data_IF_976659605947
#
_entry.id   IF_976659605947
#
_cell.length_a   1.000
_cell.length_b   1.000
_cell.length_c   1.000
_cell.angle_alpha   90.00
_cell.angle_beta   90.00
_cell.angle_gamma   90.00
#
_symmetry.space_group_name_H-M   'P 1'
#
loop_
_entity.id
_entity.type
_entity.pdbx_description
1 polymer ?
#
# COMPACT_ATOMS: atom_id res chain seq x y z
N UNK A 1 9.66 16.20 -12.60
CA UNK A 1 9.87 16.05 -10.79
C UNK A 1 11.42 15.21 -10.62
N UNK A 2 11.37 14.22 -11.10
CA UNK A 2 12.59 13.54 -10.52
C UNK A 2 13.64 13.84 -11.32
N UNK A 3 13.90 14.70 -12.14
CA UNK A 3 15.18 15.57 -12.57
C UNK A 3 15.42 16.57 -11.19
N UNK A 4 14.05 17.55 -11.35
CA UNK A 4 13.96 18.62 -10.03
C UNK A 4 14.82 17.94 -8.65
N UNK A 5 14.08 16.93 -8.68
CA UNK A 5 14.64 16.10 -7.09
C UNK A 5 16.29 16.06 -7.34
N UNK A 6 16.90 15.56 -8.24
CA UNK A 6 18.27 15.78 -8.57
C UNK A 6 19.10 17.11 -8.55
N UNK A 7 18.18 18.16 -8.84
CA UNK A 7 19.17 19.33 -9.30
C UNK A 7 18.64 20.00 -7.80
N UNK A 8 18.14 19.50 -6.90
CA UNK A 8 17.67 20.56 -6.12
C UNK A 8 18.70 19.58 -4.80
N UNK A 9 19.66 18.39 -5.06
CA UNK A 9 20.47 17.94 -4.71
C UNK A 9 20.24 16.60 -3.92
N UNK A 10 18.56 16.30 -3.95
CA UNK A 10 18.07 14.99 -2.97
C UNK A 10 18.94 13.68 -3.01
N UNK A 11 19.16 13.06 -2.07
CA UNK A 11 19.53 11.74 -2.10
C UNK A 11 19.31 10.91 -3.26
N UNK A 12 20.45 10.37 -3.69
CA UNK A 12 21.09 9.74 -5.06
C UNK A 12 19.81 8.59 -5.19
N UNK A 13 20.21 8.31 -3.69
CA UNK A 13 19.18 6.36 -3.29
C UNK A 13 17.60 6.74 -3.09
N UNK A 14 17.11 7.63 -3.02
CA UNK A 14 15.82 8.43 -3.17
C UNK A 14 15.18 9.07 -4.46
N UNK A 15 16.30 9.29 -5.55
CA UNK A 15 15.78 9.78 -6.68
C UNK A 15 15.55 8.95 -7.84
N UNK A 16 16.74 7.86 -7.60
CA UNK A 16 16.86 6.25 -8.51
C UNK A 16 15.83 5.72 -8.27
N UNK A 17 15.39 5.31 -6.85
CA UNK A 17 14.32 4.34 -6.68
C UNK A 17 13.03 5.32 -7.47
N UNK A 18 12.79 6.67 -7.01
CA UNK A 18 11.38 6.87 -8.08
C UNK A 18 11.68 7.00 -9.39
N UNK A 19 12.93 6.87 -10.35
CA UNK A 19 13.29 6.80 -11.43
C UNK A 19 12.77 5.40 -11.05
N UNK A 20 13.49 4.00 -10.83
CA UNK A 20 13.45 2.78 -10.98
C UNK A 20 11.57 2.51 -11.33
N UNK A 21 10.72 3.39 -10.21
CA UNK A 21 9.40 3.10 -10.25
C UNK A 21 8.55 3.74 -11.75
N UNK A 22 9.07 5.19 -12.14
CA UNK A 22 8.73 4.69 -14.19
C UNK A 22 9.25 4.07 -14.66
N UNK A 23 10.17 3.09 -15.04
CA UNK A 23 10.71 2.28 -15.29
C UNK A 23 10.05 1.11 -15.10
N UNK A 24 9.66 0.52 -14.40
CA UNK A 24 8.91 -0.78 -14.05
C UNK A 24 7.15 -0.57 -14.38
N UNK A 25 6.54 0.38 -14.30
CA UNK A 25 5.50 0.67 -14.70
C UNK A 25 5.64 0.76 -16.26
N UNK A 26 6.43 1.42 -17.35
CA UNK A 26 6.56 1.06 -18.84
C UNK A 26 6.87 -0.40 -18.91
N UNK A 27 7.76 -1.46 -17.87
CA UNK A 27 7.77 -2.51 -18.20
C UNK A 27 6.76 -3.69 -17.77
N UNK A 28 6.22 -3.29 -17.01
CA UNK A 28 4.33 -3.79 -16.62
C UNK A 28 3.78 -3.54 -17.66
N UNK A 29 3.83 -2.12 -18.28
CA UNK A 29 2.56 -2.12 -19.70
C UNK A 29 2.71 -2.80 -20.49
N UNK A 30 4.26 -3.15 -21.15
CA UNK A 30 4.29 -3.95 -21.86
C UNK A 30 3.99 -5.48 -21.84
N UNK A 31 4.47 -5.65 -19.95
CA UNK A 31 3.99 -7.34 -19.94
C UNK A 31 2.70 -7.26 -19.93
N UNK A 32 1.95 -6.56 -19.75
CA UNK A 32 -0.19 -6.49 -19.74
C UNK A 32 -0.30 -6.75 -21.41
N UNK A 33 0.42 -6.13 -21.96
CA UNK A 33 -0.08 -6.29 -23.30
C UNK A 33 0.55 -7.65 -24.16
N UNK A 34 1.58 -8.38 -23.72
CA UNK A 34 2.05 -9.74 -23.77
C UNK A 34 0.86 -10.51 -23.50
N UNK A 35 0.29 -10.55 -22.14
CA UNK A 35 -0.10 -11.42 -21.53
C UNK A 35 -1.63 -11.36 -21.90
N UNK A 36 -2.22 -10.03 -22.74
CA UNK A 36 -3.99 -10.01 -23.25
C UNK A 36 -3.64 -10.45 -24.48
N UNK A 37 -2.21 -10.33 -25.53
CA UNK A 37 -2.23 -11.46 -26.61
C UNK A 37 -2.24 -12.64 -26.82
N UNK A 38 -1.58 -13.45 -25.84
CA UNK A 38 -1.06 -14.71 -25.22
C UNK A 38 -2.52 -15.46 -25.00
N UNK A 39 -3.42 -14.40 -24.24
CA UNK A 39 -5.06 -14.86 -23.68
C UNK A 39 -6.03 -14.68 -24.66
N UNK A 40 -5.53 -13.65 -25.99
CA UNK A 40 -6.78 -13.76 -26.49
C UNK A 40 -7.95 -14.57 -27.11
N UNK A 41 -7.43 -15.82 -27.18
CA UNK A 41 -7.33 -16.63 -27.97
C UNK A 41 -7.89 -17.91 -26.94
N UNK A 42 -7.46 -17.93 -25.66
CA UNK A 42 -8.08 -18.49 -24.58
C UNK A 42 -9.03 -18.39 -23.91
N UNK A 43 -9.84 -19.54 -23.23
CA UNK A 43 -11.15 -18.95 -22.44
C UNK A 43 -10.66 -18.90 -21.18
N UNK A 44 -10.26 -17.59 -20.99
CA UNK A 44 -10.25 -16.96 -19.65
C UNK A 44 -11.74 -16.89 -18.93
N UNK A 45 -11.60 -16.65 -17.58
CA UNK A 45 -12.75 -16.35 -16.73
C UNK A 45 -13.54 -15.48 -17.28
N UNK A 46 -12.79 -14.31 -17.69
CA UNK A 46 -12.87 -12.87 -18.21
C UNK A 46 -11.98 -12.63 -19.22
N UNK A 47 -12.57 -12.02 -20.16
CA UNK A 47 -12.08 -11.46 -21.61
C UNK A 47 -10.91 -10.52 -21.07
N UNK A 48 -10.00 -11.08 -21.85
CA UNK A 48 -8.59 -11.02 -21.61
C UNK A 48 -8.65 -9.56 -22.04
N UNK A 49 -8.93 -8.65 -22.69
CA UNK A 49 -9.08 -6.82 -22.94
C UNK A 49 -9.05 -6.10 -21.48
N UNK A 50 -10.27 -6.82 -20.67
CA UNK A 50 -11.12 -6.39 -19.51
C UNK A 50 -9.74 -6.42 -18.25
N UNK A 51 -8.93 -7.54 -18.16
CA UNK A 51 -8.20 -7.62 -17.46
C UNK A 51 -6.59 -6.71 -17.61
N UNK A 52 -6.27 -5.70 -16.60
CA UNK A 52 -4.84 -4.79 -16.09
C UNK A 52 -4.00 -5.89 -15.59
N UNK A 53 -2.83 -5.89 -15.53
CA UNK A 53 -1.97 -6.43 -14.52
C UNK A 53 -0.62 -5.51 -14.27
N UNK A 54 0.05 -5.45 -13.56
CA UNK A 54 1.13 -4.26 -12.70
C UNK A 54 1.54 -5.11 -11.91
N UNK A 55 2.79 -5.79 -12.72
CA UNK A 55 4.04 -6.53 -11.95
C UNK A 55 5.08 -5.45 -11.48
N UNK A 56 5.28 -5.16 -10.37
CA UNK A 56 6.25 -4.29 -10.15
C UNK A 56 7.07 -4.73 -9.04
N UNK A 57 8.09 -4.33 -8.66
CA UNK A 57 9.45 -4.65 -7.87
C UNK A 57 9.26 -4.70 -6.62
N UNK A 58 8.89 -5.60 -5.37
CA UNK A 58 8.61 -5.00 -4.28
C UNK A 58 9.63 -4.02 -3.40
N UNK A 59 11.11 -3.62 -4.09
CA UNK A 59 12.28 -3.52 -3.02
C UNK A 59 11.48 -1.50 -3.37
N UNK A 60 10.94 -1.49 -4.30
CA UNK A 60 11.03 0.23 -4.66
C UNK A 60 9.47 0.35 -4.48
N UNK A 61 8.33 -0.76 -4.69
CA UNK A 61 7.13 -0.30 -4.79
C UNK A 61 6.21 -0.77 -3.30
N UNK A 62 6.87 -1.80 -2.62
CA UNK A 62 6.27 -2.01 -1.17
C UNK A 62 6.83 -1.35 -0.08
N UNK A 63 5.66 -0.42 0.32
CA UNK A 63 6.00 0.44 1.29
C UNK A 63 5.76 -0.39 2.95
N UNK A 64 4.60 -1.50 3.06
CA UNK A 64 4.65 -1.90 4.39
C UNK A 64 4.82 -3.74 3.63
N UNK A 65 5.30 -4.31 4.99
CA UNK A 65 5.28 -5.51 4.98
C UNK A 65 4.14 -6.27 5.23
N UNK A 66 2.76 -5.69 5.71
CA UNK A 66 1.95 -6.19 6.24
C UNK A 66 0.63 -6.38 5.08
N UNK A 67 0.80 -8.33 5.06
CA UNK A 67 -0.25 -8.54 3.96
C UNK A 67 -1.76 -8.53 4.40
N UNK A 68 -2.92 -7.58 3.46
CA UNK A 68 -4.03 -8.19 3.96
C UNK A 68 -4.89 -9.21 2.85
N UNK A 69 -5.03 -10.24 3.78
CA UNK A 69 -5.58 -11.31 3.16
C UNK A 69 -7.19 -10.66 2.41
N UNK A 70 -7.43 -11.77 1.76
CA UNK A 70 -9.26 -11.51 0.69
C UNK A 70 -9.67 -12.59 0.05
N UNK A 71 -10.96 -13.01 0.35
CA UNK A 71 -10.79 -13.70 -0.42
C UNK A 71 -11.74 -13.51 -2.09
N UNK A 72 -11.23 -13.94 -2.74
CA UNK A 72 -11.54 -13.06 -3.89
C UNK A 72 -12.86 -14.00 -4.13
N UNK A 73 -13.56 -13.48 -5.34
CA UNK A 73 -14.29 -14.03 -6.38
C UNK A 73 -13.98 -15.36 -7.34
N UNK A 74 -14.66 -15.66 -7.36
CA UNK A 74 -13.91 -17.05 -8.29
C UNK A 74 -13.79 -16.83 -9.74
N UNK A 75 -14.11 -15.60 -10.42
CA UNK A 75 -13.48 -15.16 -11.68
C UNK A 75 -12.09 -14.68 -11.51
N UNK A 76 -11.90 -13.70 -10.24
CA UNK A 76 -10.17 -13.66 -10.04
C UNK A 76 -9.66 -14.33 -9.53
N UNK A 77 -10.12 -15.33 -9.05
CA UNK A 77 -9.14 -16.69 -8.09
C UNK A 77 -8.74 -17.32 -9.45
N UNK A 78 -9.84 -17.65 -10.42
CA UNK A 78 -9.22 -18.51 -11.61
C UNK A 78 -7.78 -17.78 -12.25
N UNK A 79 -7.95 -15.84 -12.69
CA UNK A 79 -7.12 -15.77 -13.12
C UNK A 79 -5.59 -15.30 -12.24
N UNK A 80 -5.61 -16.04 -11.35
CA UNK A 80 -3.91 -15.65 -10.33
C UNK A 80 -3.10 -16.80 -10.65
N UNK A 81 -3.27 -18.05 -11.49
CA UNK A 81 -2.79 -18.83 -11.47
C UNK A 81 -1.67 -18.84 -13.05
N UNK A 82 -2.87 -18.39 -13.77
CA UNK A 82 -2.80 -17.66 -15.42
C UNK A 82 -1.55 -16.74 -15.69
N UNK A 83 -2.08 -15.82 -14.07
CA UNK A 83 -0.49 -14.59 -14.37
C UNK A 83 0.43 -15.37 -13.65
N UNK A 84 0.39 -16.42 -12.86
CA UNK A 84 1.64 -16.81 -11.80
C UNK A 84 2.21 -17.75 -12.84
N UNK A 85 1.50 -18.45 -14.00
CA UNK A 85 2.39 -19.31 -14.88
C UNK A 85 3.25 -18.27 -16.26
N UNK A 86 2.09 -17.42 -16.52
CA UNK A 86 2.52 -16.35 -17.66
C UNK A 86 4.10 -15.74 -16.92
N UNK A 87 3.91 -15.69 -15.54
CA UNK A 87 5.58 -14.86 -15.00
C UNK A 87 6.24 -15.44 -14.73
N UNK A 88 5.79 -17.04 -14.52
CA UNK A 88 7.15 -17.75 -14.86
C UNK A 88 7.48 -18.26 -15.53
N UNK A 89 7.31 -18.68 -16.85
CA UNK A 89 7.73 -18.89 -18.12
C UNK A 89 8.48 -17.51 -18.36
N UNK A 90 8.59 -16.64 -18.16
CA UNK A 90 9.10 -15.25 -18.87
C UNK A 90 10.11 -14.69 -17.53
N UNK A 91 10.04 -15.34 -16.45
CA UNK A 91 10.91 -14.68 -15.12
C UNK A 91 11.33 -15.95 -14.38
N UNK A 92 12.03 -16.73 -14.75
CA UNK A 92 12.91 -18.17 -13.78
C UNK A 92 12.98 -17.15 -12.20
N UNK A 93 12.69 -18.25 -11.10
CA UNK A 93 13.38 -17.55 -9.86
C UNK A 93 12.51 -16.63 -9.10
N UNK A 94 11.54 -15.63 -10.20
CA UNK A 94 11.19 -14.77 -9.16
C UNK A 94 9.53 -15.31 -8.48
N UNK A 95 9.07 -14.43 -7.48
CA UNK A 95 7.60 -15.25 -7.30
C UNK A 95 7.30 -13.83 -7.26
N UNK A 96 5.46 -14.07 -6.94
CA UNK A 96 4.38 -12.88 -7.47
C UNK A 96 3.82 -12.74 -6.00
N UNK A 97 3.40 -11.59 -4.98
CA UNK A 97 3.23 -11.21 -4.18
C UNK A 97 1.86 -10.52 -4.52
N UNK A 98 0.46 -10.78 -4.05
CA UNK A 98 -0.77 -9.98 -4.57
C UNK A 98 -1.36 -8.94 -4.04
N UNK A 99 -1.22 -7.48 -4.38
CA UNK A 99 -1.43 -6.66 -3.67
C UNK A 99 -2.43 -5.81 -3.46
N UNK A 100 -3.85 -6.89 -3.32
CA UNK A 100 -5.09 -6.56 -3.41
C UNK A 100 -5.59 -5.21 -3.20
N UNK A 101 -4.57 -5.14 -1.72
CA UNK A 101 -5.30 -3.48 -1.64
C UNK A 101 -5.20 -2.10 -2.72
N UNK A 102 -3.94 -2.34 -3.89
CA UNK A 102 -3.82 -1.46 -4.69
C UNK A 102 -4.83 -1.90 -5.83
N UNK A 103 -5.66 -3.05 -6.18
CA UNK A 103 -6.26 -4.10 -7.16
C UNK A 103 -7.43 -3.28 -7.15
N UNK A 104 -7.79 -2.83 -8.14
CA UNK A 104 -9.43 -1.69 -8.19
C UNK A 104 -9.76 -3.06 -9.44
N UNK A 105 -11.77 -2.44 -9.84
CA UNK A 105 -11.99 -2.91 -11.09
C UNK A 105 -12.82 -1.85 -11.32
N UNK A 106 -13.88 -2.15 -12.55
CA UNK A 106 -15.21 -1.62 -12.89
C UNK A 106 -15.77 -2.98 -13.03
N UNK A 107 -16.88 -2.97 -12.47
CA UNK A 107 -18.17 -4.37 -12.03
C UNK A 107 -19.74 -3.78 -12.70
N UNK A 108 -20.20 -4.51 -13.02
CA UNK A 108 -21.89 -3.78 -13.37
C UNK A 108 -22.19 -4.68 -12.58
N UNK A 109 -23.20 -3.55 -11.71
CA UNK A 109 -24.01 -3.32 -10.93
C UNK A 109 -25.43 -3.55 -11.26
N UNK A 110 -26.40 -4.46 -10.94
CA UNK A 110 -28.00 -4.76 -11.86
C UNK A 110 -28.86 -4.85 -10.48
N UNK A 111 -29.83 -3.57 -10.26
CA UNK A 111 -30.91 -3.58 -9.22
C UNK A 111 -32.27 -3.31 -9.83
N UNK A 112 -33.31 -3.48 -9.12
CA UNK A 112 -34.11 -2.55 -9.76
C UNK A 112 -34.56 -1.52 -10.73
N UNK A 113 -34.03 -0.63 -10.86
CA UNK A 113 -34.06 0.66 -10.61
C UNK A 113 -32.95 1.07 -12.39
N UNK A 114 -31.80 -0.35 -13.04
CA UNK A 114 -31.00 -0.32 -13.36
C UNK A 114 -29.75 -1.00 -13.43
N UNK A 115 -29.16 -0.58 -14.41
CA UNK A 115 -27.75 -1.04 -14.58
C UNK A 115 -26.75 -0.10 -14.34
N UNK A 116 -25.44 -0.31 -13.81
CA UNK A 116 -24.43 0.69 -13.16
C UNK A 116 -23.34 0.33 -13.51
N UNK A 117 -22.04 1.24 -13.73
CA UNK A 117 -20.54 0.52 -13.52
C UNK A 117 -20.06 1.13 -12.57
N UNK A 118 -19.88 0.43 -11.08
CA UNK A 118 -19.04 1.01 -10.21
C UNK A 118 -18.06 0.32 -10.57
N UNK A 119 -17.13 1.74 -10.24
CA UNK A 119 -15.28 1.52 -10.16
C UNK A 119 -15.51 1.06 -8.81
N UNK A 120 -14.56 0.09 -8.55
CA UNK A 120 -14.52 -0.25 -6.98
C UNK A 120 -12.80 -0.90 -6.76
N UNK A 121 -12.41 -0.55 -5.29
CA UNK A 121 -11.49 -1.75 -4.55
C UNK A 121 -12.25 -3.40 -4.95
N UNK A 122 -10.62 -4.25 -4.90
CA UNK A 122 -10.99 -5.37 -4.98
C UNK A 122 -11.75 -5.94 -3.74
N UNK A 123 -11.20 -5.01 -2.67
CA UNK A 123 -11.98 -5.05 -1.43
C UNK A 123 -13.81 -4.90 -0.96
N UNK A 124 -13.53 -3.62 -2.04
CA UNK A 124 -15.33 -3.82 -1.99
C UNK A 124 -15.77 -4.71 -3.18
N UNK A 125 -15.34 -5.07 -3.98
CA UNK A 125 -16.04 -5.88 -4.82
C UNK A 125 -16.07 -7.19 -4.07
N UNK A 126 -15.35 -7.65 -3.52
CA UNK A 126 -15.79 -9.28 -2.70
C UNK A 126 -16.78 -9.02 -1.63
N UNK A 127 -17.02 -7.73 -0.87
CA UNK A 127 -17.85 -7.57 -0.38
C UNK A 127 -19.29 -7.51 -1.04
N UNK A 128 -19.40 -7.27 -2.42
CA UNK A 128 -20.32 -6.99 -3.16
C UNK A 128 -20.76 -8.27 -3.34
N UNK A 129 -20.03 -9.05 -3.96
CA UNK A 129 -19.87 -10.44 -4.45
C UNK A 129 -20.29 -11.24 -3.82
N UNK A 130 -20.45 -11.07 -2.31
CA UNK A 130 -21.38 -11.62 -1.08
C UNK A 130 -22.87 -11.76 -1.53
N UNK A 131 -23.24 -11.14 -1.98
CA UNK A 131 -24.92 -11.30 -2.58
C UNK A 131 -25.19 -11.66 -4.03
N UNK A 132 -24.25 -12.32 -4.81
CA UNK A 132 -24.41 -12.41 -6.09
C UNK A 132 -25.55 -13.85 -6.50
N UNK A 133 -25.54 -14.63 -5.34
CA UNK A 133 -25.99 -15.86 -5.05
C UNK A 133 -27.33 -15.71 -4.53
N UNK A 134 -27.77 -14.39 -3.39
CA UNK A 134 -28.35 -13.94 -2.41
C UNK A 134 -28.80 -12.33 -2.60
N UNK A 135 -29.74 -11.85 -4.16
CA UNK A 135 -29.28 -10.72 -4.17
C UNK A 135 -30.60 -9.77 -2.93
N UNK A 136 -31.40 -10.43 -2.42
CA UNK A 136 -32.26 -9.91 -1.53
C UNK A 136 -32.09 -10.54 -0.31
N UNK A 137 -31.08 -11.41 0.04
CA UNK A 137 -30.63 -11.64 1.53
C UNK A 137 -30.10 -10.14 2.52
N UNK A 138 -30.25 -10.07 3.60
CA UNK A 138 -29.57 -9.38 4.89
C UNK A 138 -28.33 -9.91 5.52
N UNK A 139 -26.87 -9.92 5.29
CA UNK A 139 -25.50 -10.62 5.53
C UNK A 139 -25.95 -9.50 6.63
N UNK A 140 -25.09 -10.53 8.25
CA UNK A 140 -24.92 -9.57 9.02
C UNK A 140 -22.78 -9.54 8.99
N UNK A 141 -22.15 -8.41 9.71
CA UNK A 141 -21.07 -8.00 9.76
C UNK A 141 -19.79 -8.91 9.82
N UNK A 142 -20.22 -10.13 11.14
CA UNK A 142 -19.95 -11.41 11.27
C UNK A 142 -19.57 -11.91 10.15
N UNK A 143 -20.90 -12.61 9.46
CA UNK A 143 -21.34 -13.10 8.16
C UNK A 143 -19.69 -12.52 6.52
N UNK A 144 -20.33 -11.36 6.47
CA UNK A 144 -19.24 -10.70 5.96
C UNK A 144 -17.94 -10.78 6.25
N UNK A 145 -17.24 -10.51 7.51
CA UNK A 145 -16.21 -10.71 7.58
C UNK A 145 -15.31 -12.36 7.23
N UNK A 146 -16.41 -13.37 7.83
CA UNK A 146 -15.81 -14.57 7.10
C UNK A 146 -16.38 -15.02 5.91
N UNK A 147 -16.87 -14.45 4.98
CA UNK A 147 -17.23 -14.53 3.85
C UNK A 147 -15.68 -13.90 2.79
N UNK A 148 -15.14 -12.71 3.22
CA UNK A 148 -14.53 -11.91 2.60
C UNK A 148 -12.84 -12.14 3.07
N UNK A 149 -12.66 -12.44 4.25
CA UNK A 149 -11.92 -12.80 4.56
C UNK A 149 -10.98 -11.35 5.09
N UNK A 150 -11.67 -10.44 4.97
CA UNK A 150 -11.02 -9.23 5.45
C UNK A 150 -11.01 -8.80 7.02
N UNK A 151 -9.59 -8.62 7.22
CA UNK A 151 -9.37 -7.71 8.54
C UNK A 151 -10.74 -6.80 9.02
N UNK A 152 -10.78 -6.77 10.22
CA UNK A 152 -12.12 -5.92 10.97
C UNK A 152 -11.82 -4.24 10.58
N UNK A 153 -10.85 -3.63 10.71
CA UNK A 153 -10.60 -2.44 10.23
C UNK A 153 -10.49 -2.09 8.84
N UNK A 154 -10.25 -3.03 8.25
CA UNK A 154 -10.41 -2.55 6.56
C UNK A 154 -11.64 -3.10 6.19
N UNK A 155 -12.60 -4.59 6.39
CA UNK A 155 -14.05 -4.55 6.23
C UNK A 155 -14.88 -3.44 6.76
N UNK A 156 -14.61 -2.54 8.20
CA UNK A 156 -15.32 -1.69 8.27
C UNK A 156 -15.09 -0.62 7.51
N UNK A 157 -14.07 -0.15 7.04
CA UNK A 157 -13.67 1.30 6.50
C UNK A 157 -14.32 1.07 5.24
N UNK A 158 -14.51 -0.79 4.67
CA UNK A 158 -14.75 -0.85 3.07
C UNK A 158 -16.29 -0.95 3.02
N UNK A 159 -17.18 -1.66 4.02
CA UNK A 159 -18.41 -1.44 3.82
C UNK A 159 -18.65 0.01 4.48
N UNK A 160 -18.22 0.97 5.41
CA UNK A 160 -18.73 2.32 4.93
C UNK A 160 -18.59 2.88 3.98
N UNK A 161 -17.98 2.60 2.95
CA UNK A 161 -17.85 3.69 1.69
C UNK A 161 -18.90 3.18 0.97
N UNK A 162 -19.49 1.76 1.23
CA UNK A 162 -20.50 1.66 0.32
C UNK A 162 -21.96 1.82 1.08
N UNK A 163 -21.97 1.94 2.04
CA UNK A 163 -22.98 2.46 2.95
C UNK A 163 -23.20 3.79 3.60
N UNK A 164 -22.12 4.91 3.10
CA UNK A 164 -21.72 6.47 3.82
C UNK A 164 -20.89 7.15 2.48
N UNK A 165 -20.94 6.70 1.22
CA UNK A 165 -20.13 7.41 0.10
C UNK A 165 -20.28 8.61 -0.02
N UNK A 166 -19.56 9.71 0.49
CA UNK A 166 -19.73 11.11 0.38
C UNK A 166 -20.32 11.54 -1.19
N UNK A 167 -21.26 12.45 -0.92
CA UNK A 167 -22.08 13.60 -2.27
C UNK A 167 -22.64 12.30 -3.18
N UNK A 168 -22.93 10.80 -2.48
CA UNK A 168 -24.34 9.91 -3.27
C UNK A 168 -25.19 10.06 -2.56
N UNK A 169 -26.47 10.57 -3.30
CA UNK A 169 -27.74 10.86 -3.09
C UNK A 169 -28.55 9.01 -2.48
N UNK A 170 -28.22 8.28 -2.92
CA UNK A 170 -28.37 6.61 -2.94
C UNK A 170 -27.51 5.97 -2.74
N UNK A 171 -27.34 5.25 -1.63
CA UNK A 171 -26.35 4.43 -1.48
C UNK A 171 -26.44 3.02 -2.03
N UNK A 172 -25.18 2.29 -2.19
CA UNK A 172 -24.69 1.31 -2.96
C UNK A 172 -25.47 -0.23 -2.22
N UNK A 173 -25.14 0.16 -0.82
CA UNK A 173 -25.66 -0.73 -0.06
C UNK A 173 -26.27 -0.31 1.59
N UNK A 174 -27.50 -0.72 1.79
CA UNK A 174 -28.12 -0.11 2.98
C UNK A 174 -27.86 -1.05 4.36
N UNK A 175 -28.10 -0.20 5.80
CA UNK A 175 -28.04 -1.19 6.79
C UNK A 175 -28.51 -1.00 7.83
N UNK A 176 -28.44 -1.94 8.75
CA UNK A 176 -29.03 -1.57 10.28
C UNK A 176 -28.54 -2.50 11.45
N UNK A 177 -28.81 -2.11 12.31
CA UNK A 177 -29.02 -0.20 12.72
C UNK A 177 -27.89 0.61 12.37
N UNK A 178 -28.93 1.80 11.92
CA UNK A 178 -28.02 2.97 11.78
C UNK A 178 -26.91 3.35 13.02
N UNK A 179 -25.94 3.76 12.47
CA UNK A 179 -24.43 4.65 13.21
C UNK A 179 -23.98 5.54 12.27
N UNK A 180 -23.44 6.07 13.19
CA UNK A 180 -22.97 7.46 12.78
C UNK A 180 -21.03 7.00 12.42
N UNK A 181 -20.32 6.20 13.25
CA UNK A 181 -19.17 5.56 12.02
C UNK A 181 -19.07 4.55 12.05
N UNK A 182 -17.94 3.42 11.18
CA UNK A 182 -17.87 2.65 11.04
C UNK A 182 -17.32 1.59 12.07
N UNK A 183 -16.41 2.49 12.95
CA UNK A 183 -16.05 1.98 14.35
C UNK A 183 -17.45 1.12 15.19
N UNK A 184 -18.63 1.65 15.04
CA UNK A 184 -20.15 1.66 15.56
C UNK A 184 -20.57 0.37 15.21
N UNK A 185 -19.97 -0.31 14.30
CA UNK A 185 -20.36 -1.58 13.29
C UNK A 185 -20.39 -2.27 14.39
N UNK A 186 -21.65 -3.58 14.51
CA UNK A 186 -21.61 -4.92 15.72
C UNK A 186 -21.53 -6.60 14.89
N UNK A 187 -20.91 -7.15 15.08
CA UNK A 187 -20.70 -8.16 14.32
C UNK A 187 -22.57 -8.51 13.92
N UNK A 188 -23.72 -8.31 14.57
CA UNK A 188 -25.14 -8.43 14.25
C UNK A 188 -25.57 -7.23 13.18
N UNK A 189 -24.72 -6.04 13.06
CA UNK A 189 -25.14 -5.25 11.95
C UNK A 189 -25.45 -5.84 10.72
N UNK A 190 -26.86 -5.66 10.33
CA UNK A 190 -27.10 -6.24 8.92
C UNK A 190 -26.71 -5.36 7.93
N UNK A 191 -26.52 -5.92 6.64
CA UNK A 191 -25.86 -5.13 5.29
C UNK A 191 -26.83 -5.90 4.43
N UNK A 192 -27.39 -4.85 3.56
CA UNK A 192 -28.50 -5.55 2.10
C UNK A 192 -28.09 -4.40 0.88
N UNK A 193 -28.34 -5.16 -0.09
CA UNK A 193 -28.47 -4.32 -1.07
C UNK A 193 -28.98 -3.81 -1.50
N UNK A 194 -29.39 -1.69 -1.77
CA UNK A 194 -29.85 -1.35 -2.15
C UNK A 194 -30.66 -1.35 -3.64
N UNK A 195 -32.07 -2.08 -3.55
CA UNK A 195 -32.75 -2.45 -4.94
C UNK A 195 -32.92 -0.99 -5.64
N UNK A 196 -33.08 0.16 -4.60
CA UNK A 196 -33.48 1.25 -4.92
C UNK A 196 -32.12 2.70 -5.39
N UNK A 197 -30.78 1.84 -5.08
CA UNK A 197 -29.69 2.77 -6.26
C UNK A 197 -29.93 3.28 -7.17
N UNK A 198 -29.71 4.47 -7.31
CA UNK A 198 -30.03 5.18 -8.79
C UNK A 198 -28.55 6.35 -8.66
N UNK A 199 -28.38 6.35 -10.02
CA UNK A 199 -27.43 8.16 -9.79
C UNK A 199 -28.74 8.81 -10.06
N UNK A 200 -28.25 9.72 -9.87
CA UNK A 200 -29.31 11.37 -9.73
C UNK A 200 -28.17 12.18 -10.61
N UNK A 201 -28.45 12.84 -11.73
CA UNK A 201 -28.30 13.50 -12.39
C UNK A 201 -29.64 14.63 -12.52
N UNK A 202 -29.26 15.89 -12.65
CA UNK A 202 -30.10 17.03 -12.76
C UNK A 202 -31.58 16.89 -12.14
N UNK A 203 -31.56 16.26 -10.78
CA UNK A 203 -32.65 15.85 -9.56
C UNK A 203 -33.46 14.55 -10.89
N UNK A 204 -33.17 14.23 -12.03
CA UNK A 204 -33.50 12.69 -12.35
C UNK A 204 -32.90 11.52 -12.24
N UNK A 205 -33.58 10.70 -12.12
CA UNK A 205 -33.37 9.12 -11.86
C UNK A 205 -32.46 8.69 -12.73
N UNK A 206 -32.04 7.80 -12.88
CA UNK A 206 -30.48 7.50 -14.52
C UNK A 206 -31.04 6.07 -14.06
N UNK A 207 -31.36 5.14 -15.61
CA UNK A 207 -31.49 4.08 -15.96
C UNK A 207 -30.01 3.28 -15.73
N UNK A 208 -29.12 3.92 -15.75
CA UNK A 208 -27.42 3.72 -16.52
C UNK A 208 -26.56 4.77 -15.70
N UNK A 209 -25.66 4.19 -15.60
CA UNK A 209 -24.09 5.51 -15.68
C UNK A 209 -23.20 4.64 -15.33
N UNK A 210 -21.89 5.37 -15.18
CA UNK A 210 -21.26 5.43 -14.09
C UNK A 210 -20.42 5.92 -13.52
N UNK A 211 -20.38 5.69 -12.00
CA UNK A 211 -19.48 5.85 -10.39
C UNK A 211 -18.10 5.24 -10.09
N UNK A 212 -17.62 6.53 -10.00
CA UNK A 212 -16.34 5.96 -9.02
C UNK A 212 -16.74 5.93 -6.99
N UNK A 213 -16.22 4.59 -6.82
CA UNK A 213 -16.45 4.66 -5.13
C UNK A 213 -15.21 4.25 -4.63
N UNK A 214 -13.92 4.23 -5.27
CA UNK A 214 -12.69 3.77 -4.88
C UNK A 214 -12.44 4.89 -3.91
N UNK A 215 -12.84 6.27 -3.68
CA UNK A 215 -12.38 7.39 -3.35
C UNK A 215 -11.42 7.61 -2.18
N UNK A 216 -11.22 7.38 -1.24
CA UNK A 216 -9.48 7.62 -0.25
C UNK A 216 -8.98 6.02 0.30
N UNK A 217 -9.81 5.02 -0.53
CA UNK A 217 -9.70 3.37 0.33
C UNK A 217 -8.28 3.30 -0.30
N UNK A 218 -7.55 3.83 -0.75
CA UNK A 218 -6.42 2.96 -1.62
C UNK A 218 -4.85 3.97 -1.43
N UNK A 219 -5.78 5.58 -1.12
CA UNK A 219 -4.63 6.52 -0.14
C UNK A 219 -4.05 6.57 1.15
N UNK A 220 -2.73 7.02 1.36
CA UNK A 220 -2.32 6.58 2.63
C UNK A 220 -3.10 6.42 3.74
N UNK A 221 -2.77 5.74 4.95
CA UNK A 221 -3.39 5.92 6.23
C UNK A 221 -2.90 6.24 7.42
N UNK A 222 -3.46 6.88 8.04
CA UNK A 222 -2.58 7.29 9.45
C UNK A 222 -1.90 6.06 9.93
N UNK A 223 -2.18 5.00 9.82
CA UNK A 223 -0.78 3.82 10.28
C UNK A 223 0.63 3.67 9.13
N UNK A 224 0.17 4.11 8.07
CA UNK A 224 0.98 3.90 6.94
C UNK A 224 1.86 4.99 6.95
N UNK A 225 1.48 6.25 7.69
CA UNK A 225 2.10 7.39 7.92
C UNK A 225 3.23 6.97 9.53
N UNK A 226 2.75 6.25 9.78
CA UNK A 226 3.40 5.94 11.52
C UNK A 226 4.63 5.30 11.47
N UNK A 227 4.01 4.07 10.25
CA UNK A 227 5.35 3.22 9.61
C UNK A 227 6.34 4.27 8.80
N UNK A 228 6.26 4.84 7.67
CA UNK A 228 6.96 5.59 7.23
C UNK A 228 7.85 6.24 7.94
N UNK A 229 7.57 7.28 9.11
CA UNK A 229 7.96 7.72 10.26
C UNK A 229 8.82 6.76 10.87
N UNK A 230 8.80 5.72 11.74
CA UNK A 230 9.46 4.62 12.01
C UNK A 230 10.58 4.37 11.16
N UNK A 231 10.47 3.72 9.57
CA UNK A 231 11.50 3.87 8.50
C UNK A 231 11.99 4.89 8.73
N UNK A 232 12.24 6.27 8.51
CA UNK A 232 12.57 7.61 8.73
C UNK A 232 13.52 7.24 9.61
N UNK A 233 12.87 6.83 10.87
CA UNK A 233 13.94 6.80 12.01
C UNK A 233 15.03 5.84 11.99
N UNK A 234 14.46 4.65 11.75
CA UNK A 234 15.76 3.90 11.50
C UNK A 234 16.61 4.00 10.56
N UNK A 235 16.58 4.93 9.59
CA UNK A 235 17.76 5.51 8.27
C UNK A 235 18.26 6.53 8.72
N UNK A 236 17.49 7.03 9.79
CA UNK A 236 18.48 8.16 10.51
C UNK A 236 19.43 7.17 11.39
N UNK A 237 19.03 6.43 12.38
CA UNK A 237 19.81 5.80 13.35
C UNK A 237 21.05 4.56 12.13
N UNK A 238 20.74 3.91 11.32
CA UNK A 238 21.67 3.53 10.23
C UNK A 238 22.90 4.14 9.61
N UNK A 239 22.35 5.48 9.57
CA UNK A 239 23.29 6.17 8.31
C UNK A 239 23.93 6.74 9.27
N UNK A 240 23.54 7.37 10.59
CA UNK A 240 24.69 8.19 11.22
C UNK A 240 25.40 6.84 12.01
N UNK A 241 24.77 5.39 12.39
CA UNK A 241 26.58 4.89 12.30
C UNK A 241 27.10 4.51 11.30
N UNK A 242 26.86 4.22 10.08
CA UNK A 242 27.41 4.07 9.20
C UNK A 242 28.44 5.44 8.64
N UNK A 243 27.91 6.54 9.11
CA UNK A 243 28.98 8.12 9.59
C UNK A 243 30.00 7.95 10.31
N UNK A 244 29.15 7.57 11.27
CA UNK A 244 30.20 7.95 12.91
C UNK A 244 31.36 6.26 12.63
N UNK A 245 31.33 5.40 11.50
CA UNK A 245 31.49 4.65 11.88
C UNK A 245 33.29 4.60 10.94
N UNK A 246 32.59 5.68 9.35
CA UNK A 246 33.30 5.98 7.88
C UNK A 246 34.38 7.32 9.14
N UNK A 247 34.11 7.93 9.91
CA UNK A 247 34.86 9.20 10.14
C UNK A 247 35.91 8.70 11.22
N UNK A 248 35.31 7.99 12.19
CA UNK A 248 36.23 6.83 12.59
C UNK A 248 37.47 5.63 12.18
N UNK A 249 36.93 4.86 10.69
CA UNK A 249 37.91 4.29 10.46
C UNK A 249 39.02 5.49 9.70
N UNK A 250 39.13 6.66 9.17
CA UNK A 250 39.62 7.45 9.03
C UNK A 250 40.41 8.26 10.01
N UNK A 251 40.23 8.68 10.69
CA UNK A 251 40.66 9.68 12.03
C UNK A 251 41.97 8.36 13.11
N UNK A 252 40.88 7.37 13.02
CA UNK A 252 41.36 6.69 14.36
C UNK A 252 41.14 6.58 16.00
N UNK A 253 41.52 8.21 15.88
CA UNK A 253 40.95 8.46 17.27
C UNK A 253 39.99 10.35 17.01
N UNK A 254 39.42 10.89 17.72
CA UNK A 254 38.76 11.70 17.45
C UNK A 254 38.25 12.63 18.66
N UNK A 255 38.08 13.67 18.45
CA UNK A 255 36.96 14.16 20.59
C UNK A 255 35.36 14.68 20.05
N UNK A 256 34.68 13.97 20.46
CA UNK A 256 33.12 14.04 20.31
C UNK A 256 32.69 15.52 19.64
N UNK A 257 33.32 16.32 20.07
CA UNK A 257 33.04 17.92 19.55
C UNK A 257 33.52 17.74 18.07
N UNK A 258 34.69 17.23 17.73
CA UNK A 258 34.86 16.80 16.39
C UNK A 258 34.44 15.94 15.28
N UNK A 259 33.74 14.79 15.97
CA UNK A 259 33.21 13.75 15.73
C UNK A 259 31.65 14.60 15.10
N UNK A 260 30.93 15.29 15.98
CA UNK A 260 29.36 15.76 16.49
C UNK A 260 30.26 17.18 14.75
N UNK A 261 31.08 17.61 14.61
CA UNK A 261 31.05 18.45 13.77
C UNK A 261 31.18 17.93 11.59
N UNK A 262 32.04 16.31 11.85
CA UNK A 262 32.39 16.01 10.79
C UNK A 262 30.97 15.22 10.46
N UNK A 263 30.43 14.88 11.05
CA UNK A 263 28.96 13.85 11.39
C UNK A 263 27.91 14.99 10.45
N UNK A 264 27.89 16.06 11.26
CA UNK A 264 26.77 17.12 10.52
C UNK A 264 27.40 17.51 9.50
N UNK A 265 28.42 17.07 8.89
CA UNK A 265 28.84 17.36 7.50
C UNK A 265 28.31 16.42 6.94
N UNK A 266 29.07 15.61 7.19
CA UNK A 266 28.41 14.01 6.03
C UNK A 266 26.89 13.97 6.00
N UNK A 267 25.88 14.56 6.88
CA UNK A 267 24.52 14.56 6.71
C UNK A 267 23.61 14.89 6.47
N UNK A 268 24.64 16.57 6.24
CA UNK A 268 23.46 17.80 5.93
C UNK A 268 22.32 18.12 4.61
N UNK A 269 22.80 16.81 3.95
CA UNK A 269 22.30 17.00 2.57
C UNK A 269 20.70 15.82 3.00
N UNK A 270 20.54 15.16 3.91
CA UNK A 270 20.13 13.82 4.15
C UNK A 270 19.01 14.45 5.55
N UNK A 271 19.77 14.86 6.55
CA UNK A 271 19.21 15.41 8.00
C UNK A 271 20.14 15.93 8.81
N UNK A 272 19.40 16.53 9.87
CA UNK A 272 20.30 17.38 10.60
C UNK A 272 20.04 16.47 11.79
N UNK A 273 21.37 15.94 12.37
CA UNK A 273 21.62 14.52 13.08
C UNK A 273 21.33 15.29 15.00
N UNK A 274 19.99 14.85 15.57
CA UNK A 274 20.32 15.03 16.73
C UNK A 274 20.94 14.60 17.99
N UNK A 275 21.57 15.61 19.10
CA UNK A 275 22.43 15.17 19.54
C UNK A 275 22.20 14.34 20.55
N UNK A 276 20.87 13.59 20.76
CA UNK A 276 19.65 12.57 21.55
C UNK A 276 20.75 11.40 20.82
N UNK A 277 20.07 11.34 19.33
CA UNK A 277 20.43 10.08 18.74
C UNK A 277 21.90 9.88 18.53
N UNK A 278 22.83 10.74 18.59
CA UNK A 278 24.09 10.80 18.35
C UNK A 278 24.75 10.01 19.44
N UNK A 279 24.45 10.51 20.70
CA UNK A 279 24.81 9.71 21.86
C UNK A 279 24.18 8.25 22.20
N UNK A 280 23.17 7.90 21.93
CA UNK A 280 22.54 6.68 21.77
C UNK A 280 23.33 5.89 20.79
N UNK A 281 23.94 6.28 19.54
CA UNK A 281 24.54 5.45 18.48
C UNK A 281 25.98 5.21 18.89
N UNK A 282 26.37 6.55 19.47
CA UNK A 282 27.97 6.07 20.29
C UNK A 282 27.75 4.98 21.13
N UNK A 283 27.12 4.78 22.32
CA UNK A 283 26.61 3.99 23.23
C UNK A 283 26.86 2.66 22.50
N UNK A 284 25.66 2.16 21.77
CA UNK A 284 25.34 0.86 20.96
C UNK A 284 26.64 0.76 20.02
N UNK A 285 27.05 1.59 19.51
CA UNK A 285 28.83 1.20 18.93
C UNK A 285 30.02 0.56 19.82
N UNK A 286 29.94 1.44 21.09
CA UNK A 286 30.91 0.98 22.27
C UNK A 286 30.65 -0.58 22.12
N UNK A 287 29.31 -0.63 22.77
CA UNK A 287 29.11 -2.28 22.98
C UNK A 287 29.26 -2.74 21.84
N UNK A 288 28.77 -2.91 20.83
CA UNK A 288 29.19 -3.86 19.93
C UNK A 288 30.82 -3.83 19.37
N UNK A 289 31.71 -3.14 20.04
CA UNK A 289 32.69 -3.18 19.67
C UNK A 289 33.91 -2.53 18.41
N UNK A 290 33.04 -1.22 18.28
CA UNK A 290 33.31 -0.84 16.67
C UNK A 290 34.34 0.30 17.11
N UNK A 291 34.08 0.67 18.62
CA UNK A 291 34.73 1.81 19.26
C UNK A 291 35.02 1.67 20.46
N UNK A 292 36.21 2.91 21.48
CA UNK A 292 36.06 2.89 22.76
C UNK A 292 36.39 4.18 22.65
N UNK A 293 35.84 4.33 24.41
CA UNK A 293 36.21 5.76 24.59
C UNK A 293 37.88 5.40 25.29
N UNK A 294 38.34 6.77 25.47
CA UNK A 294 40.08 6.84 25.55
C UNK A 294 39.98 6.35 27.09
N UNK A 295 41.30 6.29 27.83
CA UNK A 295 41.21 5.66 29.40
C UNK A 295 41.46 6.93 29.96
N UNK A 296 42.10 7.96 28.84
CA UNK A 296 42.62 9.61 30.16
C UNK A 296 41.41 10.41 29.76
N UNK A 297 40.78 10.37 28.34
CA UNK A 297 39.74 11.25 28.29
C UNK A 297 38.11 10.71 27.55
N UNK A 298 37.25 10.71 28.42
CA UNK A 298 35.73 10.33 28.26
C UNK A 298 34.98 10.45 26.75
N UNK A 299 35.84 11.89 26.77
CA UNK A 299 35.01 12.89 25.26
C UNK A 299 36.21 12.10 23.79
N UNK A 300 37.02 11.29 24.20
CA UNK A 300 37.68 10.99 23.07
C UNK A 300 37.18 9.75 22.65
N UNK A 301 37.14 9.24 21.07
CA UNK A 301 36.78 7.93 20.81
C UNK A 301 37.91 7.38 19.80
N UNK A 302 38.18 5.83 20.25
CA UNK A 302 39.22 5.40 19.37
C UNK A 302 38.51 4.20 18.62
N UNK A 303 39.01 3.97 17.20
CA UNK A 303 38.17 2.90 16.84
C UNK A 303 39.05 1.63 17.04
N UNK A 304 38.01 0.33 17.00
CA UNK A 304 38.63 -0.79 17.51
C UNK A 304 38.83 -2.17 16.72
N UNK A 305 38.52 -1.77 15.25
CA UNK A 305 38.52 -2.58 14.39
C UNK A 305 40.06 -2.45 13.12
#
# INVERSE_FOLDING_TARGET
MVEWLREVGMPADYVNKLARMFQDIKVSDDLNQVFKEMHKHNKLALPADSVNIKILNAGAWSRSSEKVFVSLPTELEDLIPEVEDFYKRNHSGRKLHWHHLMSNGIITFKNEMGHYDLEVTTFQLAVLFAWNQRPRERISFENLKLATELPDAELRRTLWSLVAFPKLKRQVLSYEPSVSSPKDFTDSTLFYVNQDFSLIKNSKVQKRGKINLIGRLQLTTERMREEENEGIVQLRILRTQEAIIQIMKMRKRISNAQLQTELVEILKNMFLPQKKMIKEQIEWLIEHKYIKRDETDINTFIYMA
#
